data_IF_225686849047
#
_entry.id   IF_225686849047
#
_cell.length_a   1.000
_cell.length_b   1.000
_cell.length_c   1.000
_cell.angle_alpha   90.00
_cell.angle_beta   90.00
_cell.angle_gamma   90.00
#
_symmetry.space_group_name_H-M   'P 1'
#
loop_
_entity.id
_entity.type
_entity.pdbx_description
1 polymer ?
#
# COMPACT_ATOMS: atom_id res chain seq x y z
N UNK A 1 7.05 13.60 -13.04
CA UNK A 1 6.81 14.00 -11.58
C UNK A 1 6.41 13.00 -11.30
N UNK A 2 6.49 12.47 -9.88
CA UNK A 2 5.69 11.00 -9.36
C UNK A 2 4.47 12.14 -8.64
N UNK A 3 3.41 11.57 -8.89
CA UNK A 3 1.84 11.41 -8.44
C UNK A 3 1.28 10.67 -7.79
N UNK A 4 0.55 10.19 -6.96
CA UNK A 4 0.25 9.31 -6.12
C UNK A 4 -1.71 9.58 -6.50
N UNK A 5 -2.21 8.38 -7.31
CA UNK A 5 -3.09 8.61 -7.56
C UNK A 5 -4.55 7.54 -6.55
N UNK A 6 -5.84 8.24 -6.27
CA UNK A 6 -6.66 7.17 -5.44
C UNK A 6 -7.74 6.76 -6.40
N UNK A 7 -7.72 5.18 -6.31
CA UNK A 7 -8.48 4.39 -6.86
C UNK A 7 -9.73 3.79 -5.99
N UNK A 8 -10.58 4.10 -6.47
CA UNK A 8 -11.57 3.29 -5.90
C UNK A 8 -12.72 2.52 -6.85
N UNK A 9 -14.07 2.05 -6.26
CA UNK A 9 -14.74 1.80 -6.99
C UNK A 9 -15.43 2.36 -8.27
N UNK A 10 -15.29 3.84 -7.57
CA UNK A 10 -16.05 4.52 -8.37
C UNK A 10 -15.40 5.62 -9.47
N UNK A 11 -14.25 5.01 -9.64
CA UNK A 11 -13.73 6.26 -10.46
C UNK A 11 -12.44 4.43 -11.01
N UNK A 12 -12.40 3.33 -10.61
CA UNK A 12 -11.66 2.20 -11.35
C UNK A 12 -11.90 2.35 -12.68
N UNK A 13 -13.01 2.19 -13.51
CA UNK A 13 -13.27 2.57 -14.58
C UNK A 13 -12.39 3.05 -15.61
N UNK A 14 -11.96 4.76 -15.30
CA UNK A 14 -11.08 5.52 -15.35
C UNK A 14 -9.50 5.26 -15.76
N UNK A 15 -9.50 4.07 -14.83
CA UNK A 15 -7.63 3.44 -14.45
C UNK A 15 -7.65 2.00 -15.02
N UNK A 16 -7.99 1.51 -16.08
CA UNK A 16 -7.85 0.04 -16.07
C UNK A 16 -6.57 -0.29 -16.81
N UNK A 17 -6.19 0.66 -17.54
CA UNK A 17 -4.12 0.52 -17.66
C UNK A 17 -3.42 0.26 -16.73
N UNK A 18 -4.29 1.40 -15.45
CA UNK A 18 -3.09 1.69 -14.52
C UNK A 18 -2.98 0.18 -13.58
N UNK A 19 -4.07 0.14 -13.66
CA UNK A 19 -4.52 -1.26 -12.29
C UNK A 19 -4.25 -2.94 -13.36
N UNK A 20 -3.92 -2.39 -14.52
CA UNK A 20 -3.48 -4.10 -15.06
C UNK A 20 -2.03 -3.29 -15.05
N UNK A 21 -1.55 -2.52 -15.01
CA UNK A 21 0.07 -2.53 -14.87
C UNK A 21 0.76 -2.70 -13.69
N UNK A 22 -0.04 -2.08 -12.52
CA UNK A 22 -0.28 -2.43 -10.96
C UNK A 22 -0.24 -4.11 -10.70
N UNK A 23 -1.07 -4.78 -11.25
CA UNK A 23 -1.24 -6.10 -10.74
C UNK A 23 0.05 -6.81 -11.76
N UNK A 24 0.48 -6.41 -12.36
CA UNK A 24 1.46 -7.21 -13.27
C UNK A 24 2.63 -6.93 -12.52
N UNK A 25 3.12 -5.60 -12.06
CA UNK A 25 4.67 -4.89 -11.28
C UNK A 25 4.09 -6.00 -9.61
N UNK A 26 2.83 -5.85 -9.05
CA UNK A 26 2.63 -6.97 -8.23
C UNK A 26 3.02 -8.27 -8.31
N UNK A 27 2.82 -8.71 -9.06
CA UNK A 27 3.53 -9.78 -9.73
C UNK A 27 5.23 -10.00 -9.77
N UNK A 28 6.08 -9.29 -10.26
CA UNK A 28 6.81 -9.31 -11.18
C UNK A 28 7.82 -9.17 -9.06
N UNK A 29 7.40 -8.55 -8.51
CA UNK A 29 7.88 -7.69 -6.98
C UNK A 29 7.77 -8.97 -5.85
N UNK A 30 6.31 -9.39 -5.75
CA UNK A 30 6.05 -10.27 -4.71
C UNK A 30 6.40 -12.08 -5.17
N UNK A 31 6.18 -12.13 -6.18
CA UNK A 31 6.34 -13.49 -6.96
C UNK A 31 8.00 -13.45 -7.57
N UNK A 32 8.22 -12.54 -8.20
CA UNK A 32 9.21 -13.25 -8.99
C UNK A 32 10.81 -12.37 -8.33
N UNK A 33 10.23 -11.25 -7.56
CA UNK A 33 11.47 -10.60 -6.57
C UNK A 33 11.72 -11.56 -5.08
N UNK A 34 10.83 -11.30 -4.67
CA UNK A 34 10.46 -12.01 -3.10
C UNK A 34 10.47 -13.25 -3.10
N UNK A 35 9.60 -13.97 -4.21
CA UNK A 35 9.74 -15.46 -3.99
C UNK A 35 8.39 -15.88 -3.48
N UNK A 36 7.10 -15.26 -3.33
CA UNK A 36 6.08 -15.70 -3.08
C UNK A 36 5.67 -16.23 -3.87
N UNK A 37 5.49 -18.00 -4.18
CA UNK A 37 5.25 -18.82 -5.20
C UNK A 37 3.92 -18.92 -5.62
N UNK A 38 3.06 -18.93 -3.79
CA UNK A 38 1.74 -19.75 -3.65
C UNK A 38 0.69 -18.33 -4.42
N UNK A 39 1.37 -17.15 -4.75
CA UNK A 39 0.60 -16.03 -5.16
C UNK A 39 0.76 -15.75 -6.72
N UNK A 40 1.27 -16.80 -7.15
CA UNK A 40 1.87 -17.04 -8.93
C UNK A 40 0.23 -17.06 -9.65
N UNK A 41 -0.09 -16.67 -10.58
CA UNK A 41 -1.45 -16.68 -11.73
C UNK A 41 -0.81 -16.84 -12.99
N UNK A 42 -1.27 -17.89 -13.90
CA UNK A 42 -0.89 -18.10 -15.36
C UNK A 42 -1.16 -17.14 -15.94
N UNK A 43 -2.06 -16.05 -15.99
CA UNK A 43 -2.30 -14.55 -16.50
C UNK A 43 -1.09 -13.74 -16.19
N UNK A 44 -0.15 -13.93 -15.45
CA UNK A 44 1.10 -13.06 -15.02
C UNK A 44 0.93 -11.62 -13.95
N UNK A 45 -0.08 -11.82 -13.68
CA UNK A 45 -0.96 -11.04 -12.05
C UNK A 45 -0.92 -11.73 -11.48
N UNK A 46 -0.65 -10.53 -10.10
CA UNK A 46 -0.69 -10.65 -8.41
C UNK A 46 -2.10 -10.19 -8.12
N UNK A 47 -3.22 -10.91 -8.06
CA UNK A 47 -4.59 -10.54 -7.71
C UNK A 47 -5.43 -11.87 -7.06
N UNK A 48 -5.48 -11.41 -5.65
CA UNK A 48 -6.45 -11.91 -4.69
C UNK A 48 -7.96 -11.96 -4.22
N UNK A 49 -8.56 -12.25 -3.39
CA UNK A 49 -10.08 -12.14 -2.86
C UNK A 49 -10.35 -10.64 -2.25
N UNK A 50 -9.12 -10.02 -2.25
CA UNK A 50 -9.11 -8.42 -1.54
C UNK A 50 -9.15 -7.61 -2.50
N UNK A 51 -9.05 -8.00 -3.89
CA UNK A 51 -8.66 -6.87 -4.92
C UNK A 51 -10.58 -6.93 -5.67
N UNK A 52 -11.42 -6.75 -4.56
CA UNK A 52 -13.05 -6.60 -5.06
C UNK A 52 -13.09 -5.10 -4.82
N UNK A 53 -14.48 -5.00 -5.29
CA UNK A 53 -15.30 -3.16 -5.15
C UNK A 53 -14.89 -2.34 -3.53
N UNK A 54 -14.37 -3.20 -2.55
CA UNK A 54 -14.19 -2.24 -1.14
C UNK A 54 -12.82 -2.09 -1.07
N UNK A 55 -11.79 -2.30 -2.13
CA UNK A 55 -10.12 -2.21 -2.30
C UNK A 55 -10.18 -0.64 -2.71
N UNK A 56 -9.59 0.19 -2.11
CA UNK A 56 -9.02 1.48 -2.19
C UNK A 56 -7.39 1.48 -2.83
N UNK A 57 -6.78 1.76 -3.38
CA UNK A 57 -5.59 1.46 -4.15
C UNK A 57 -4.85 3.28 -4.08
N UNK A 58 -3.57 3.15 -3.55
CA UNK A 58 -3.21 4.31 -3.69
C UNK A 58 -1.76 4.05 -4.64
N UNK A 59 -2.22 4.60 -5.74
CA UNK A 59 -0.65 4.04 -7.15
C UNK A 59 -0.10 5.20 -7.52
N UNK A 60 1.16 4.90 -7.13
CA UNK A 60 2.11 6.07 -7.73
C UNK A 60 2.46 6.37 -9.07
N UNK A 61 2.37 6.95 -9.91
CA UNK A 61 2.38 6.89 -11.20
C UNK A 61 3.81 8.16 -11.26
N UNK A 62 4.64 7.83 -12.28
CA UNK A 62 6.06 8.51 -12.89
C UNK A 62 5.63 8.96 -14.78
N UNK A 63 6.06 9.89 -14.91
CA UNK A 63 5.66 9.92 -16.41
C UNK A 63 4.11 8.97 -17.41
N UNK A 64 3.52 8.52 -16.12
CA UNK A 64 2.29 7.98 -16.67
C UNK A 64 2.52 6.29 -16.79
N UNK A 65 3.47 6.46 -15.94
CA UNK A 65 3.82 4.82 -15.51
C UNK A 65 3.57 4.43 -14.12
N UNK A 66 3.46 3.22 -13.83
CA UNK A 66 2.86 2.83 -12.46
C UNK A 66 4.63 2.75 -11.84
N UNK A 67 5.47 3.25 -10.65
CA UNK A 67 6.70 2.95 -9.98
C UNK A 67 5.99 2.19 -8.44
N UNK A 68 4.74 2.28 -8.22
CA UNK A 68 4.45 1.20 -7.15
C UNK A 68 3.10 1.82 -6.85
N UNK A 69 2.45 1.24 -5.32
CA UNK A 69 1.46 1.27 -4.44
C UNK A 69 1.07 0.94 -3.23
N UNK A 70 -0.16 0.98 -2.66
CA UNK A 70 -0.54 0.18 -1.70
C UNK A 70 -2.04 -0.27 -2.33
N UNK A 71 -2.77 -0.98 -1.29
CA UNK A 71 -4.15 -1.53 -0.88
C UNK A 71 -4.30 -1.06 0.40
N UNK A 72 -5.29 -0.49 0.42
CA UNK A 72 -6.29 -0.27 1.90
C UNK A 72 -7.83 -1.30 2.06
N UNK A 73 -8.06 -1.63 2.98
CA UNK A 73 -9.26 -2.42 2.79
C UNK A 73 -9.89 -2.60 4.06
N UNK A 74 -11.05 -2.60 4.25
CA UNK A 74 -11.83 -1.96 5.61
C UNK A 74 -11.76 -3.57 6.31
N UNK A 75 -11.62 -3.53 7.58
CA UNK A 75 -11.42 -4.27 8.73
C UNK A 75 -12.58 -4.62 9.03
N UNK A 76 -14.16 -4.03 9.13
CA UNK A 76 -14.70 -4.53 9.31
C UNK A 76 -15.78 -5.84 8.01
N UNK A 77 -15.20 -6.40 6.74
CA UNK A 77 -14.91 -7.14 6.29
C UNK A 77 -14.12 -8.12 6.60
N UNK A 78 -14.26 -9.37 6.25
CA UNK A 78 -13.08 -10.62 6.14
C UNK A 78 -11.93 -9.59 5.59
N UNK A 79 -10.71 -9.53 6.24
CA UNK A 79 -9.64 -9.09 5.74
C UNK A 79 -8.38 -10.04 6.06
N UNK A 80 -7.24 -9.53 5.52
CA UNK A 80 -6.42 -10.73 5.35
C UNK A 80 -5.23 -10.91 6.68
N UNK A 81 -5.61 -9.72 7.86
CA UNK A 81 -5.28 -9.94 8.88
C UNK A 81 -6.27 -11.41 9.71
N UNK A 82 -7.36 -11.03 9.88
CA UNK A 82 -8.39 -11.90 9.97
C UNK A 82 -8.89 -13.47 9.53
N UNK A 83 -8.15 -13.51 8.09
CA UNK A 83 -8.18 -15.08 7.45
C UNK A 83 -7.29 -15.56 7.21
N UNK A 84 -6.00 -15.18 6.72
CA UNK A 84 -4.64 -15.66 6.79
C UNK A 84 -3.68 -15.44 7.78
N UNK A 85 -3.63 -14.46 8.70
CA UNK A 85 -2.52 -13.90 9.77
C UNK A 85 -3.36 -13.86 10.93
N UNK A 86 -4.73 -14.67 11.90
CA UNK A 86 -5.38 -14.41 12.75
C UNK A 86 -4.11 -14.88 14.04
N UNK A 87 -3.09 -15.48 14.09
CA UNK A 87 -2.27 -16.32 14.39
C UNK A 87 -0.85 -15.41 15.06
N UNK A 88 -1.22 -13.98 14.64
CA UNK A 88 -0.14 -13.23 14.43
C UNK A 88 -0.63 -12.12 15.13
N UNK A 89 -1.83 -12.33 16.05
CA UNK A 89 -2.75 -10.99 16.97
C UNK A 89 -2.58 -11.91 18.08
N UNK A 90 -2.23 -11.26 19.34
CA UNK A 90 -2.21 -11.50 20.27
C UNK A 90 -3.43 -11.57 21.16
N UNK A 91 -3.65 -13.01 21.41
CA UNK A 91 -5.43 -13.32 22.32
C UNK A 91 -6.60 -13.11 20.99
N UNK A 92 -5.71 -13.41 19.83
CA UNK A 92 -6.54 -13.30 18.94
C UNK A 92 -8.07 -11.91 18.63
N UNK A 93 -7.37 -11.07 19.35
CA UNK A 93 -8.12 -9.71 19.05
C UNK A 93 -7.82 -9.05 18.08
N UNK A 94 -8.21 -9.08 17.08
CA UNK A 94 -8.25 -8.86 15.58
C UNK A 94 -8.58 -7.16 15.31
N UNK A 95 -7.74 -5.94 15.51
CA UNK A 95 -8.52 -4.64 15.38
C UNK A 95 -9.27 -4.34 14.52
N UNK A 96 -10.68 -3.92 14.74
CA UNK A 96 -11.59 -3.90 13.64
C UNK A 96 -12.36 -2.61 14.21
N UNK A 97 -12.75 -1.60 12.43
CA UNK A 97 -13.74 -0.65 13.39
C UNK A 97 -13.90 -0.16 11.74
N UNK A 98 -14.50 1.00 12.09
CA UNK A 98 -15.24 1.68 11.05
C UNK A 98 -14.22 2.73 10.39
N UNK A 99 -12.94 3.55 11.58
CA UNK A 99 -12.43 4.12 11.32
C UNK A 99 -11.13 3.55 11.23
N UNK A 100 -10.70 2.19 10.71
CA UNK A 100 -9.47 1.35 10.86
C UNK A 100 -9.38 0.37 9.60
N UNK A 101 -8.75 0.61 8.88
CA UNK A 101 -8.05 0.27 7.53
C UNK A 101 -7.37 -0.87 7.84
N UNK A 102 -7.02 -1.47 7.06
CA UNK A 102 -5.77 -2.74 6.51
C UNK A 102 -4.92 -2.10 5.33
N UNK A 103 -3.74 -2.24 5.86
CA UNK A 103 -2.94 -2.04 4.49
C UNK A 103 -1.72 -2.91 4.34
N UNK A 104 -1.83 -3.25 2.51
CA UNK A 104 -1.49 -4.90 2.01
C UNK A 104 -1.02 -4.32 0.76
N UNK A 105 0.21 -5.23 -0.10
CA UNK A 105 0.58 -5.16 -1.30
C UNK A 105 1.39 -3.40 -1.36
N UNK A 106 1.98 -3.34 -0.15
CA UNK A 106 2.73 -2.18 0.04
C UNK A 106 4.46 -2.49 -1.48
N UNK A 107 4.25 -1.80 -2.24
CA UNK A 107 5.64 -1.57 -2.97
C UNK A 107 6.11 -0.54 -3.81
N UNK A 108 7.68 -0.61 -3.94
CA UNK A 108 8.09 0.32 -4.91
C UNK A 108 8.88 -0.40 -5.98
N UNK A 109 8.58 0.09 -7.01
CA UNK A 109 9.55 -0.91 -8.02
C UNK A 109 11.38 -0.78 -7.73
N UNK A 110 11.95 -1.91 -8.19
CA UNK A 110 13.19 -1.76 -7.69
C UNK A 110 14.47 -0.37 -8.22
N UNK A 111 13.81 0.37 -9.15
CA UNK A 111 14.46 1.19 -10.36
C UNK A 111 14.06 2.38 -9.05
N UNK A 112 13.19 2.61 -8.32
CA UNK A 112 12.83 3.56 -7.85
C UNK A 112 12.86 3.71 -6.38
N UNK A 113 13.25 2.51 -5.85
CA UNK A 113 13.63 2.54 -3.85
C UNK A 113 14.41 3.49 -3.59
N UNK A 114 15.69 4.00 -4.30
CA UNK A 114 16.55 4.70 -3.87
C UNK A 114 16.49 6.42 -4.12
N UNK A 115 15.11 6.68 -4.35
CA UNK A 115 14.69 7.75 -4.38
C UNK A 115 13.52 8.16 -3.41
N UNK A 116 12.92 9.38 -3.69
CA UNK A 116 11.85 10.09 -2.74
C UNK A 116 10.13 8.91 -3.23
N UNK A 117 10.62 8.54 -3.70
CA UNK A 117 8.95 7.89 -4.58
C UNK A 117 8.01 7.26 -3.28
N UNK A 118 9.24 6.43 -2.43
CA UNK A 118 8.27 5.88 -1.12
C UNK A 118 8.06 6.57 -0.27
N UNK A 119 9.03 7.93 0.14
CA UNK A 119 8.53 8.66 0.90
C UNK A 119 7.10 9.40 0.59
N UNK A 120 6.84 10.23 -0.72
CA UNK A 120 5.35 10.22 -0.97
C UNK A 120 4.54 9.58 -0.91
N UNK A 121 4.65 7.94 -1.45
CA UNK A 121 3.50 7.00 -0.91
C UNK A 121 2.84 6.88 0.42
N UNK A 122 4.23 7.13 1.32
CA UNK A 122 3.63 7.39 2.79
C UNK A 122 3.61 8.67 3.14
N UNK A 123 3.36 9.29 2.52
CA UNK A 123 2.83 10.87 2.86
C UNK A 123 1.40 10.55 2.03
N UNK A 124 0.88 10.10 0.87
CA UNK A 124 -0.14 10.04 0.80
C UNK A 124 -0.92 9.08 1.77
N UNK A 125 -0.59 7.80 2.11
CA UNK A 125 -1.37 7.09 2.80
C UNK A 125 -1.65 7.77 4.37
N UNK A 126 -0.57 8.68 4.95
CA UNK A 126 -1.18 9.60 5.73
C UNK A 126 -1.99 10.68 5.30
N UNK A 127 -2.09 11.06 4.83
CA UNK A 127 -2.90 11.91 4.16
C UNK A 127 -4.50 11.74 4.12
N UNK A 128 -4.08 10.42 2.56
CA UNK A 128 -5.56 9.53 2.68
C UNK A 128 -6.38 9.37 3.65
N UNK A 129 -5.50 8.70 5.01
CA UNK A 129 -6.28 8.37 5.90
C UNK A 129 -7.11 9.31 6.78
N UNK A 130 -6.14 10.30 7.17
CA UNK A 130 -6.69 11.32 7.57
C UNK A 130 -7.94 11.95 6.81
N UNK A 131 -7.54 12.62 5.65
CA UNK A 131 -9.12 12.52 5.05
C UNK A 131 -10.45 12.22 5.08
N UNK A 132 -10.07 10.97 5.06
CA UNK A 132 -11.28 9.55 5.47
C UNK A 132 -11.63 9.29 6.94
N UNK A 133 -10.56 10.79 7.95
CA UNK A 133 -11.06 10.46 9.17
C UNK A 133 -10.90 8.75 9.65
N UNK A 134 -9.69 8.45 9.12
CA UNK A 134 -8.68 6.94 9.51
C UNK A 134 -7.95 7.08 10.44
N UNK A 135 -8.38 6.47 12.04
CA UNK A 135 -7.62 6.27 12.89
C UNK A 135 -6.21 5.75 13.29
N UNK A 136 -6.22 4.42 12.43
CA UNK A 136 -5.62 3.34 12.87
C UNK A 136 -5.88 2.73 11.01
N UNK A 137 -4.42 2.01 10.89
CA UNK A 137 -4.12 1.46 10.04
C UNK A 137 -3.32 -0.30 10.44
N UNK A 138 -3.78 -1.29 10.03
CA UNK A 138 -3.27 -2.49 9.91
C UNK A 138 -2.48 -2.63 9.16
N UNK A 139 -1.50 -3.85 9.28
CA UNK A 139 -0.72 -4.40 8.42
C UNK A 139 0.15 -5.83 9.16
N UNK A 140 0.32 -6.57 8.12
CA UNK A 140 1.24 -7.62 8.28
C UNK A 140 2.59 -7.38 7.47
N UNK A 141 3.87 -7.22 8.40
CA UNK A 141 5.25 -6.61 7.89
C UNK A 141 6.20 -7.44 8.25
N UNK A 142 7.06 -7.67 7.14
CA UNK A 142 8.87 -8.30 7.63
C UNK A 142 9.17 -7.29 8.30
N UNK A 143 9.83 -7.52 9.78
CA UNK A 143 10.55 -7.05 10.86
C UNK A 143 11.00 -5.56 10.79
N UNK A 144 12.25 -5.45 9.34
CA UNK A 144 12.75 -4.59 8.84
C UNK A 144 12.34 -3.14 8.34
N UNK A 145 10.94 -3.43 8.16
CA UNK A 145 9.76 -2.60 7.72
C UNK A 145 9.30 -1.33 9.30
N UNK A 146 9.82 -2.00 10.48
CA UNK A 146 9.75 -1.23 11.17
C UNK A 146 10.75 -0.19 11.63
N UNK A 147 11.44 -0.11 11.45
CA UNK A 147 13.09 1.25 11.66
C UNK A 147 12.58 1.73 10.76
N UNK A 148 12.26 1.75 9.31
CA UNK A 148 11.58 2.59 8.12
C UNK A 148 10.10 3.44 9.01
N UNK A 149 9.69 2.99 9.11
CA UNK A 149 8.32 3.46 9.92
C UNK A 149 8.87 4.12 10.99
N UNK A 150 9.42 3.76 11.97
CA UNK A 150 10.01 5.00 12.76
C UNK A 150 10.57 6.45 12.43
N UNK A 151 11.80 6.15 11.06
CA UNK A 151 12.39 6.81 10.91
C UNK A 151 11.40 8.04 9.91
N UNK A 152 9.93 7.41 9.85
CA UNK A 152 9.27 8.39 8.54
C UNK A 152 8.09 9.33 9.69
N UNK A 153 8.60 8.77 10.86
CA UNK A 153 7.76 9.38 12.30
C UNK A 153 6.87 8.85 12.52
N UNK A 154 6.33 7.31 12.11
CA UNK A 154 5.33 7.39 12.34
C UNK A 154 4.80 5.86 13.97
N UNK A 155 3.86 6.38 14.59
CA UNK A 155 4.17 5.82 15.64
C UNK A 155 3.23 4.10 15.68
N UNK A 156 3.71 3.10 15.61
CA UNK A 156 3.62 1.45 15.44
C UNK A 156 3.55 1.16 16.78
N UNK A 157 2.44 0.38 16.61
CA UNK A 157 2.01 -0.27 18.01
C UNK A 157 1.98 -2.27 17.34
N UNK A 158 2.94 -2.65 17.75
CA UNK A 158 2.50 -4.45 17.62
C UNK A 158 1.17 -5.05 18.04
N UNK A 159 0.37 -5.31 17.27
CA UNK A 159 -0.75 -6.34 17.63
C UNK A 159 -0.57 -8.19 18.20
N UNK A 160 0.65 -8.37 17.94
CA UNK A 160 1.79 -9.76 18.72
C UNK A 160 3.07 -10.05 18.54
N UNK A 161 3.08 -11.22 18.58
CA UNK A 161 4.67 -11.27 18.83
C UNK A 161 5.57 -11.45 17.31
N UNK A 162 6.72 -11.18 17.43
CA UNK A 162 6.95 -11.13 15.87
C UNK A 162 7.32 -13.25 15.40
N UNK A 163 6.94 -13.76 14.38
CA UNK A 163 6.27 -14.74 13.63
C UNK A 163 6.97 -14.96 12.65
N UNK A 164 7.23 -16.28 12.60
CA UNK A 164 7.95 -17.00 11.26
C UNK A 164 7.01 -17.18 10.22
N UNK A 165 6.72 -16.40 9.34
CA UNK A 165 5.92 -16.68 7.85
C UNK A 165 6.80 -17.06 6.85
N UNK A 166 6.62 -18.13 6.08
CA UNK A 166 7.60 -18.35 5.47
C UNK A 166 8.76 -18.64 5.80
N UNK A 167 9.92 -17.82 5.10
CA UNK A 167 11.42 -17.60 5.57
C UNK A 167 12.07 -16.18 6.26
N UNK A 168 10.90 -15.67 6.64
CA UNK A 168 11.19 -14.08 7.13
C UNK A 168 10.37 -14.37 8.30
N UNK A 169 10.73 -13.29 9.60
CA UNK A 169 10.17 -13.00 10.68
C UNK A 169 9.18 -11.57 10.29
N UNK A 170 8.44 -11.77 10.50
CA UNK A 170 6.82 -11.14 9.99
C UNK A 170 6.38 -10.57 11.59
N UNK A 171 5.42 -9.31 11.36
CA UNK A 171 4.42 -9.29 12.65
C UNK A 171 3.43 -8.24 12.17
N UNK A 172 2.62 -8.82 12.89
CA UNK A 172 0.85 -7.57 12.72
C UNK A 172 1.41 -6.75 13.37
N UNK A 173 0.98 -5.44 13.49
CA UNK A 173 0.93 -4.21 13.66
C UNK A 173 0.11 -3.11 13.15
N UNK A 174 -0.28 -2.13 14.17
CA UNK A 174 -0.98 -0.88 14.16
C UNK A 174 -0.33 0.25 13.67
N UNK A 175 -0.30 0.84 12.88
CA UNK A 175 0.15 2.66 12.38
C UNK A 175 -0.95 3.71 13.05
N UNK A 176 -0.72 4.43 14.06
CA UNK A 176 -1.58 5.44 14.25
C UNK A 176 -1.87 6.55 13.42
N UNK A 177 -2.77 7.06 12.83
CA UNK A 177 -2.63 7.85 11.68
C UNK A 177 -2.57 9.35 12.91
N UNK A 178 -1.81 9.91 11.88
CA UNK A 178 -1.72 11.72 13.45
C UNK A 178 -0.72 13.19 11.46
N UNK A 179 -1.10 13.96 12.42
CA UNK A 179 -1.21 15.06 11.45
C UNK A 179 0.46 15.56 11.63
N UNK A 180 0.81 14.81 13.07
CA UNK A 180 2.39 14.69 13.30
C UNK A 180 3.25 14.00 11.86
N UNK A 181 2.56 12.92 12.11
CA UNK A 181 3.16 11.71 11.14
C UNK A 181 3.24 11.71 9.87
N UNK A 182 2.17 12.58 9.53
CA UNK A 182 1.96 13.30 7.88
C UNK A 182 3.11 14.63 7.82
N UNK A 183 3.18 15.48 8.58
CA UNK A 183 4.51 16.34 8.57
C UNK A 183 5.61 16.07 8.44
N UNK A 184 6.37 14.63 9.22
CA UNK A 184 7.05 14.58 8.93
C UNK A 184 7.37 14.05 7.72
N UNK A 185 7.11 12.95 7.70
CA UNK A 185 7.03 12.26 5.93
C UNK A 185 6.94 13.20 5.02
N UNK A 186 5.93 14.08 4.94
CA UNK A 186 5.91 15.06 4.07
C UNK A 186 7.68 15.95 3.79
N UNK A 187 8.28 16.46 4.74
CA UNK A 187 9.43 16.88 4.74
C UNK A 187 10.72 16.00 4.52
N UNK A 188 10.19 14.34 4.66
CA UNK A 188 11.47 13.28 3.92
C UNK A 188 11.26 13.22 2.70
N UNK A 189 10.11 13.66 2.40
CA UNK A 189 9.83 13.40 1.04
C UNK A 189 9.66 14.74 0.15
N UNK A 190 10.21 15.88 0.70
CA UNK A 190 10.24 17.48 0.08
C UNK A 190 8.86 17.91 -0.60
N UNK A 191 8.24 17.18 0.00
CA UNK A 191 6.69 17.71 -0.58
C UNK A 191 6.37 19.80 0.86
N UNK A 192 5.88 20.00 0.07
CA UNK A 192 4.83 21.59 0.60
C UNK A 192 3.90 21.91 0.39
N UNK A 193 3.09 20.64 0.12
CA UNK A 193 1.22 20.69 0.01
C UNK A 193 1.08 18.98 -0.26
N UNK A 194 0.05 18.65 -0.77
CA UNK A 194 -1.12 17.61 -0.75
C UNK A 194 -0.35 16.76 -2.20
N UNK A 195 -0.12 15.56 -2.18
CA UNK A 195 0.41 14.92 -3.18
C UNK A 195 -1.00 13.69 -3.81
N UNK A 196 -1.68 13.49 -2.93
CA UNK A 196 -2.89 12.41 -3.90
C UNK A 196 -3.63 13.43 -4.88
N UNK A 197 -4.39 12.87 -5.94
CA UNK A 197 -5.23 12.86 -7.06
C UNK A 197 -6.03 12.00 -6.91
N UNK A 198 -7.54 12.89 -6.44
CA UNK A 198 -8.60 11.90 -6.96
C UNK A 198 -9.38 11.51 -7.91
N UNK A 199 -9.13 12.44 -8.50
CA UNK A 199 -9.61 12.67 -9.97
C UNK A 199 -8.87 12.12 -11.03
N UNK A 200 -9.32 11.09 -12.39
CA UNK A 200 -8.72 10.72 -13.30
C UNK A 200 -8.12 12.33 -14.19
N UNK A 201 -7.17 12.43 -13.78
CA UNK A 201 -6.84 13.76 -14.67
C UNK A 201 -6.45 12.75 -16.24
N UNK A 202 -7.47 13.23 -17.34
CA UNK A 202 -6.91 12.75 -18.69
C UNK A 202 -5.75 12.12 -18.66
N UNK A 203 -5.20 10.74 -18.56
CA UNK A 203 -3.74 10.18 -18.29
C UNK A 203 -3.22 10.61 -20.29
N UNK A 204 -2.24 11.24 -20.59
CA UNK A 204 -2.12 12.07 -21.69
C UNK A 204 -1.28 10.21 -22.23
N UNK A 205 -2.16 9.94 -22.92
CA UNK A 205 -1.74 8.40 -23.87
C UNK A 205 -0.15 9.22 -24.57
N UNK A 206 1.06 8.49 -24.18
CA UNK A 206 2.16 8.71 -24.51
C UNK A 206 2.29 7.69 -25.54
N UNK A 207 2.27 8.28 -26.93
CA UNK A 207 2.51 7.42 -28.23
C UNK A 207 3.55 6.43 -28.20
N UNK A 208 2.93 5.09 -28.17
CA UNK A 208 3.97 4.13 -28.64
C UNK A 208 4.75 4.31 -29.60
N UNK A 209 6.24 4.60 -29.35
CA UNK A 209 6.96 4.66 -30.52
C UNK A 209 7.09 3.50 -30.58
N UNK A 210 6.72 2.83 -32.04
CA UNK A 210 7.08 1.24 -32.72
C UNK A 210 8.46 1.62 -33.00
N UNK A 211 9.13 0.70 -32.22
CA UNK A 211 10.92 0.39 -33.01
C UNK A 211 10.40 -0.71 -33.91
#
# INVERSE_FOLDING_TARGET
>A
MTSIHVITRDNRAGYTDVLEEYFRLRHDVFVEERGWRDLARPDGREVDAYDDDHATYLIALDGGRVIGGLRLYPTLRPHMISQSFPHLVRDGRILRGPTVLECTRYFIVRERRMGRADCRLLAAFQEFCLEEGITEVTAVVEMWWLPRWHQAGFKVRPLGLPTQVEDQPCIAAAIRISEESLHQVRRMAGLRGPCLLREASPLRKVPHVAA
#
